data_IF_019962309723
#
_entry.id   IF_019962309723
#
_cell.length_a   1.000
_cell.length_b   1.000
_cell.length_c   1.000
_cell.angle_alpha   90.00
_cell.angle_beta   90.00
_cell.angle_gamma   90.00
#
_symmetry.space_group_name_H-M   'P 1'
#
loop_
_entity.id
_entity.type
_entity.pdbx_description
1 polymer ?
#
# COMPACT_ATOMS: atom_id res chain seq x y z
N UNK A 1 -19.60 -0.61 9.37
CA UNK A 1 -18.13 0.04 10.03
C UNK A 1 -19.07 1.39 9.71
N UNK A 2 -18.85 2.27 11.33
CA UNK A 2 -19.70 3.25 10.97
C UNK A 2 -18.37 4.46 10.57
N UNK A 3 -19.71 5.54 8.97
CA UNK A 3 -18.61 6.31 8.65
C UNK A 3 -17.45 7.35 9.45
N UNK A 4 -17.67 7.48 10.88
CA UNK A 4 -16.74 8.29 11.01
C UNK A 4 -15.62 7.36 11.32
N UNK A 5 -15.46 6.01 11.30
CA UNK A 5 -14.53 5.38 11.70
C UNK A 5 -13.77 4.54 10.54
N UNK A 6 -14.65 5.08 9.07
CA UNK A 6 -14.01 5.26 7.94
C UNK A 6 -12.92 6.87 7.42
N UNK A 7 -13.29 7.86 8.28
CA UNK A 7 -12.26 8.81 8.12
C UNK A 7 -11.04 8.93 8.44
N UNK A 8 -10.14 8.12 9.41
CA UNK A 8 -9.22 7.84 9.99
C UNK A 8 -8.55 7.04 9.12
N UNK A 9 -9.42 5.81 8.47
CA UNK A 9 -9.19 4.69 8.11
C UNK A 9 -7.58 4.26 7.03
N UNK A 10 -6.69 3.69 7.14
CA UNK A 10 -5.40 3.78 6.11
C UNK A 10 -5.31 2.12 5.83
N UNK A 11 -4.59 2.51 4.60
CA UNK A 11 -4.20 0.92 3.93
C UNK A 11 -2.84 0.34 4.35
N UNK A 12 -2.44 -0.38 5.05
CA UNK A 12 -1.03 -0.45 4.75
C UNK A 12 -0.88 -1.41 3.41
N UNK A 13 0.30 -1.23 2.36
CA UNK A 13 0.53 -1.68 0.96
C UNK A 13 2.09 -2.39 1.54
N UNK A 14 2.04 -3.80 1.33
CA UNK A 14 3.16 -4.40 1.61
C UNK A 14 3.86 -5.17 0.30
N UNK A 15 4.86 -5.04 -0.52
CA UNK A 15 5.62 -5.95 -1.19
C UNK A 15 6.71 -6.74 -0.71
N UNK A 16 6.37 -7.97 -0.67
CA UNK A 16 7.55 -8.99 0.29
C UNK A 16 8.13 -9.48 -1.07
N UNK A 17 9.52 -9.49 -0.96
CA UNK A 17 9.85 -9.95 -2.08
C UNK A 17 10.47 -11.91 -1.23
N UNK A 18 10.10 -12.98 -1.86
CA UNK A 18 10.15 -14.58 -1.36
C UNK A 18 11.31 -15.21 -2.11
N UNK A 19 11.93 -16.12 -1.44
CA UNK A 19 12.55 -17.46 -1.90
C UNK A 19 11.66 -18.60 -2.30
N UNK A 20 11.96 -18.74 -3.50
CA UNK A 20 11.48 -20.56 -3.89
C UNK A 20 9.96 -20.54 -3.90
N UNK A 21 9.40 -21.65 -4.26
CA UNK A 21 7.90 -21.92 -4.51
C UNK A 21 6.93 -21.60 -3.40
N UNK A 22 5.76 -21.45 -3.62
CA UNK A 22 4.30 -21.91 -2.76
C UNK A 22 4.85 -22.50 -1.61
N UNK A 23 5.19 -23.51 -1.46
CA UNK A 23 5.66 -24.33 -0.48
C UNK A 23 6.14 -23.99 0.49
N UNK A 24 7.64 -23.19 0.10
CA UNK A 24 8.08 -22.55 0.77
C UNK A 24 7.77 -21.47 1.78
N UNK A 25 6.95 -20.70 1.37
CA UNK A 25 6.55 -19.46 2.19
C UNK A 25 5.27 -19.40 2.27
N UNK A 26 4.29 -20.31 2.20
CA UNK A 26 2.90 -20.17 2.17
C UNK A 26 2.28 -20.40 3.76
N UNK A 27 3.24 -20.97 4.72
CA UNK A 27 2.84 -21.34 5.90
C UNK A 27 3.44 -20.28 6.85
N UNK A 28 4.36 -19.25 6.71
CA UNK A 28 4.88 -18.37 7.08
C UNK A 28 4.11 -17.04 6.69
N UNK A 29 3.68 -16.97 5.64
CA UNK A 29 2.34 -15.69 5.25
C UNK A 29 1.27 -16.58 5.75
N UNK A 30 0.60 -17.11 6.12
CA UNK A 30 -0.60 -18.12 6.96
C UNK A 30 -0.38 -17.63 8.49
N UNK A 31 0.78 -17.93 8.88
CA UNK A 31 1.06 -17.43 10.43
C UNK A 31 1.26 -15.86 10.57
N UNK A 32 1.56 -15.45 9.55
CA UNK A 32 1.75 -13.87 9.74
C UNK A 32 0.07 -12.78 9.57
N UNK A 33 -1.03 -13.74 8.18
CA UNK A 33 -2.02 -12.97 8.26
C UNK A 33 -3.02 -13.48 9.54
N UNK A 34 -2.83 -14.17 9.81
CA UNK A 34 -3.55 -15.12 11.25
C UNK A 34 -3.25 -14.23 12.50
N UNK A 35 -1.51 -13.66 12.48
CA UNK A 35 -1.74 -12.87 13.76
C UNK A 35 -2.07 -11.30 13.31
N UNK A 36 -1.91 -10.84 12.37
CA UNK A 36 -2.00 -9.62 11.94
C UNK A 36 -3.88 -9.82 12.44
N UNK A 37 -4.65 -11.06 11.88
CA UNK A 37 -6.25 -10.54 11.93
C UNK A 37 -6.99 -10.41 13.57
N UNK A 38 -5.97 -10.60 14.35
CA UNK A 38 -6.03 -10.46 15.81
C UNK A 38 -5.81 -9.23 16.28
N UNK A 39 -5.35 -8.17 15.69
CA UNK A 39 -4.86 -7.32 16.19
C UNK A 39 -5.80 -6.19 16.24
N UNK A 40 -6.03 -5.00 17.07
CA UNK A 40 -6.53 -4.35 17.19
C UNK A 40 -6.80 -3.30 16.23
N UNK A 41 -7.51 -2.68 15.85
CA UNK A 41 -7.97 -1.81 14.64
C UNK A 41 -7.77 -2.21 13.31
N UNK A 42 -7.44 -3.81 12.96
CA UNK A 42 -7.44 -4.46 12.07
C UNK A 42 -9.15 -4.46 11.12
N UNK A 43 -8.65 -4.04 10.02
CA UNK A 43 -10.13 -4.29 9.42
C UNK A 43 -9.92 -5.02 8.42
N UNK A 44 -9.18 -5.86 7.63
CA UNK A 44 -9.20 -6.63 6.56
C UNK A 44 -7.85 -6.64 5.74
N UNK A 45 -7.34 -7.88 5.32
CA UNK A 45 -6.66 -8.38 4.17
C UNK A 45 -6.54 -8.99 3.02
N UNK A 46 -5.98 -8.25 2.37
CA UNK A 46 -6.08 -9.23 0.74
C UNK A 46 -4.20 -9.18 0.75
N UNK A 47 -4.21 -10.48 -0.06
CA UNK A 47 -2.93 -10.84 -0.69
C UNK A 47 -2.85 -12.07 -1.61
N UNK A 48 -1.84 -11.41 -2.42
CA UNK A 48 -1.49 -12.23 -3.79
C UNK A 48 0.17 -12.31 -3.95
N UNK A 49 0.20 -13.17 -5.31
CA UNK A 49 1.53 -13.03 -6.04
C UNK A 49 1.45 -11.65 -7.06
N UNK A 50 2.26 -11.08 -7.30
CA UNK A 50 2.35 -10.22 -8.50
C UNK A 50 2.46 -11.00 -10.19
N UNK A 51 1.56 -10.93 -10.90
CA UNK A 51 1.08 -11.59 -11.95
C UNK A 51 2.19 -11.72 -13.06
N UNK A 52 3.17 -10.87 -12.99
CA UNK A 52 4.35 -10.46 -13.57
C UNK A 52 5.73 -11.29 -12.78
N UNK A 53 5.86 -11.53 -11.74
CA UNK A 53 6.64 -11.91 -10.85
C UNK A 53 6.16 -12.78 -9.56
N UNK A 54 6.04 -14.01 -9.22
CA UNK A 54 5.76 -14.56 -8.44
C UNK A 54 6.96 -14.98 -7.52
N UNK A 55 7.36 -14.47 -7.46
CA UNK A 55 8.43 -13.75 -6.20
C UNK A 55 8.13 -12.62 -5.37
N UNK A 56 7.43 -12.08 -6.06
CA UNK A 56 6.64 -11.26 -4.63
C UNK A 56 5.27 -11.12 -4.55
N UNK A 57 4.84 -10.85 -3.26
CA UNK A 57 4.11 -11.13 -3.17
C UNK A 57 3.56 -9.56 -2.49
N UNK A 58 1.84 -8.84 -3.07
CA UNK A 58 1.68 -7.87 -2.36
C UNK A 58 0.34 -8.26 -1.01
N UNK A 59 0.64 -7.00 0.13
CA UNK A 59 -0.43 -7.73 0.72
C UNK A 59 -1.02 -5.92 1.08
N UNK A 60 -2.42 -5.97 0.69
CA UNK A 60 -3.12 -4.86 1.16
C UNK A 60 -3.76 -5.30 2.55
N UNK A 61 -3.41 -4.36 3.53
CA UNK A 61 -4.23 -4.70 4.88
C UNK A 61 -4.84 -3.50 5.30
N UNK A 62 -6.56 -3.30 5.51
CA UNK A 62 -7.32 -2.18 6.47
C UNK A 62 -6.96 -1.97 7.51
N UNK A 63 -6.04 -0.51 8.15
CA UNK A 63 -6.45 -0.46 9.50
C UNK A 63 -7.51 0.49 10.06
N UNK A 64 -7.95 0.37 11.02
CA UNK A 64 -8.75 1.92 11.72
C UNK A 64 -8.43 3.39 11.42
N UNK A 65 -6.95 3.16 11.83
CA UNK A 65 -6.08 4.18 12.23
C UNK A 65 -4.42 3.90 11.74
N UNK A 66 -4.07 5.04 11.73
CA UNK A 66 -2.17 4.83 11.66
C UNK A 66 -1.85 4.34 12.88
N UNK A 67 -2.24 4.43 14.04
CA UNK A 67 -1.81 4.29 14.90
C UNK A 67 -1.84 3.09 15.85
N UNK A 68 -3.10 2.42 14.71
CA UNK A 68 -3.33 1.14 15.50
C UNK A 68 -2.39 -0.33 14.48
N UNK A 69 -1.90 0.41 13.16
CA UNK A 69 -1.20 -0.28 12.12
C UNK A 69 0.62 0.10 12.72
N UNK A 70 0.74 1.10 13.71
CA UNK A 70 2.41 1.60 14.05
C UNK A 70 2.93 0.52 15.70
N UNK A 71 1.03 0.03 16.53
CA UNK A 71 1.25 -0.64 17.61
C UNK A 71 1.30 -2.08 17.13
N UNK A 72 0.25 -2.55 15.66
CA UNK A 72 0.87 -4.06 15.16
C UNK A 72 2.15 -3.92 14.93
N UNK A 73 3.01 -2.99 14.44
CA UNK A 73 4.46 -2.97 14.11
C UNK A 73 5.49 -3.18 15.00
N UNK A 74 5.06 -2.79 16.36
CA UNK A 74 6.04 -2.88 17.47
C UNK A 74 5.20 -3.65 18.61
N UNK A 75 4.34 -5.02 18.47
CA UNK A 75 3.78 -5.81 18.47
C UNK A 75 5.15 -6.79 19.05
N UNK A 76 4.95 -8.06 19.81
CA UNK A 76 5.64 -9.22 19.78
C UNK A 76 5.22 -10.38 18.77
N UNK A 77 4.04 -10.12 17.90
CA UNK A 77 3.14 -11.29 17.58
C UNK A 77 4.29 -11.16 16.00
N UNK A 78 4.05 -9.29 15.66
CA UNK A 78 5.24 -8.80 14.41
C UNK A 78 6.40 -9.38 14.20
N UNK A 79 6.72 -9.42 15.17
CA UNK A 79 8.37 -9.79 15.81
C UNK A 79 8.73 -11.00 15.57
N UNK A 80 7.63 -11.84 15.90
CA UNK A 80 7.56 -13.66 15.60
C UNK A 80 7.25 -13.73 14.15
N UNK A 81 6.23 -13.46 13.72
CA UNK A 81 5.58 -13.10 12.22
C UNK A 81 6.92 -13.33 11.13
N UNK A 82 7.59 -11.92 11.54
CA UNK A 82 8.75 -11.14 10.56
C UNK A 82 10.19 -12.35 10.62
N UNK A 83 10.07 -12.99 12.13
CA UNK A 83 11.19 -14.01 12.34
C UNK A 83 11.21 -15.17 12.07
N UNK A 84 9.66 -15.70 11.91
CA UNK A 84 9.54 -16.96 10.78
C UNK A 84 9.45 -16.73 9.01
N UNK A 85 9.09 -15.56 9.28
CA UNK A 85 9.39 -15.13 7.80
C UNK A 85 10.83 -14.87 7.08
N UNK A 86 11.61 -14.83 7.92
CA UNK A 86 12.97 -14.25 7.79
C UNK A 86 13.69 -15.48 6.75
N UNK A 87 13.62 -16.79 6.94
CA UNK A 87 14.24 -18.05 6.18
C UNK A 87 13.82 -17.64 4.72
N UNK A 88 12.71 -17.01 4.44
CA UNK A 88 12.11 -17.18 3.12
C UNK A 88 11.85 -15.64 1.83
N UNK A 89 12.72 -14.71 2.73
CA UNK A 89 12.99 -13.47 1.88
C UNK A 89 13.73 -13.67 1.07
N UNK A 90 13.71 -12.76 0.37
CA UNK A 90 15.05 -12.52 -0.56
C UNK A 90 14.83 -10.73 -0.67
N UNK A 91 15.56 -10.12 0.17
CA UNK A 91 15.43 -9.07 0.85
C UNK A 91 14.51 -7.76 1.18
N UNK A 92 14.21 -7.01 2.29
CA UNK A 92 13.65 -6.29 3.15
C UNK A 92 12.06 -6.21 2.37
N UNK A 93 11.03 -6.20 2.91
CA UNK A 93 9.97 -6.30 2.30
C UNK A 93 9.13 -4.47 2.61
N UNK A 94 9.08 -4.13 1.45
CA UNK A 94 8.69 -2.90 1.57
C UNK A 94 7.04 -2.17 1.67
N UNK A 95 7.22 -1.40 2.65
CA UNK A 95 5.45 -0.74 3.18
C UNK A 95 5.29 0.34 2.83
N UNK A 96 4.32 0.89 2.53
CA UNK A 96 3.35 1.87 2.66
C UNK A 96 2.36 2.23 3.28
N UNK A 97 1.87 3.43 4.22
CA UNK A 97 0.61 3.69 4.37
C UNK A 97 -0.29 5.12 3.89
N UNK A 98 -1.43 4.45 2.80
CA UNK A 98 -1.78 5.06 2.14
C UNK A 98 -3.50 5.34 2.65
N UNK A 99 -4.25 6.41 2.38
CA UNK A 99 -4.98 6.98 2.64
C UNK A 99 -6.39 6.96 1.18
N UNK A 100 -6.63 5.70 0.99
CA UNK A 100 -7.36 5.56 -0.39
C UNK A 100 -8.96 6.37 -0.50
N UNK A 101 -8.98 6.88 -1.43
CA UNK A 101 -10.25 7.07 -1.53
C UNK A 101 -10.79 6.63 -3.26
N UNK A 102 -11.81 6.00 -3.10
CA UNK A 102 -12.74 5.61 -1.73
C UNK A 102 -11.72 4.89 -0.72
N UNK A 103 -12.66 4.91 0.14
CA UNK A 103 -11.91 4.28 1.60
C UNK A 103 -13.12 2.90 1.91
N UNK A 104 -13.38 2.22 2.23
CA UNK A 104 -12.55 1.34 1.34
C UNK A 104 -12.96 0.60 0.47
N UNK A 105 -11.90 0.20 -0.67
CA UNK A 105 -12.46 -0.04 -2.07
C UNK A 105 -12.50 -1.28 -2.33
N UNK A 106 -13.38 -1.41 -2.53
CA UNK A 106 -14.42 -2.85 -2.30
C UNK A 106 -14.30 -3.44 -3.76
N UNK A 107 -15.14 -2.58 -5.06
CA UNK A 107 -14.96 -2.90 -6.17
C UNK A 107 -13.41 -3.19 -6.42
N UNK A 108 -12.28 -2.40 -6.24
CA UNK A 108 -10.84 -2.77 -6.45
C UNK A 108 -10.73 -4.00 -6.25
N UNK A 109 -10.79 -4.51 -4.69
CA UNK A 109 -10.17 -5.71 -4.38
C UNK A 109 -10.40 -6.67 -4.16
N UNK A 110 -12.13 -6.87 -4.69
CA UNK A 110 -12.55 -7.70 -5.32
C UNK A 110 -12.93 -8.20 -6.56
N UNK A 111 -12.24 -7.51 -7.11
CA UNK A 111 -11.94 -7.64 -8.86
C UNK A 111 -10.81 -9.09 -8.91
N UNK A 112 -11.05 -9.80 -10.03
CA UNK A 112 -10.11 -11.18 -9.98
C UNK A 112 -9.06 -10.47 -10.28
N UNK A 113 -8.07 -9.95 -10.89
CA UNK A 113 -6.77 -8.67 -11.27
C UNK A 113 -6.99 -7.76 -10.47
N UNK A 114 -5.82 -7.32 -9.30
CA UNK A 114 -5.90 -5.57 -9.52
C UNK A 114 -4.90 -5.09 -10.01
N UNK A 115 -4.88 -4.14 -10.82
CA UNK A 115 -3.06 -3.47 -10.87
C UNK A 115 -2.93 -2.22 -10.34
N UNK A 116 -2.13 -2.46 -9.67
CA UNK A 116 -1.43 -1.75 -8.74
C UNK A 116 -0.53 -0.61 -9.59
N UNK A 117 -0.11 1.02 -9.37
CA UNK A 117 0.56 1.51 -10.06
C UNK A 117 1.15 2.51 -9.41
N UNK A 118 2.19 2.49 -8.80
CA UNK A 118 3.03 3.60 -7.61
C UNK A 118 4.01 4.20 -8.70
N UNK A 119 3.64 5.76 -8.14
CA UNK A 119 3.93 7.12 -8.71
C UNK A 119 5.37 7.45 -7.54
N UNK A 120 6.27 6.78 -7.91
CA UNK A 120 7.27 7.61 -6.70
C UNK A 120 7.69 9.10 -6.84
N UNK A 121 7.95 9.62 -5.79
CA UNK A 121 8.55 10.72 -5.82
C UNK A 121 7.62 11.76 -6.43
N UNK A 122 6.18 11.97 -6.31
CA UNK A 122 4.93 12.24 -7.23
C UNK A 122 5.24 13.84 -6.50
N UNK A 123 5.01 14.82 -7.28
CA UNK A 123 5.50 16.10 -7.22
C UNK A 123 4.33 16.76 -7.26
N UNK A 124 3.38 16.07 -8.03
CA UNK A 124 1.53 16.32 -8.71
C UNK A 124 0.74 16.60 -7.76
N UNK A 125 -0.17 17.10 -7.40
CA UNK A 125 -1.32 17.16 -6.48
C UNK A 125 -1.79 16.07 -6.20
N UNK A 126 -2.54 15.53 -5.13
CA UNK A 126 -3.29 14.64 -4.78
C UNK A 126 -4.26 14.49 -5.99
N UNK A 127 -5.27 15.37 -5.65
CA UNK A 127 -7.02 15.65 -6.38
C UNK A 127 -6.09 15.30 -8.09
N UNK A 128 -5.09 15.98 -8.55
CA UNK A 128 -4.72 15.97 -9.98
C UNK A 128 -4.38 14.71 -10.37
N UNK A 129 -3.77 13.67 -9.45
CA UNK A 129 -3.15 12.90 -9.74
C UNK A 129 -4.83 11.50 -9.85
N UNK A 130 -4.99 11.85 -8.83
CA UNK A 130 -6.68 11.41 -8.32
C UNK A 130 -7.59 11.26 -9.80
N UNK A 131 -7.90 12.28 -10.72
CA UNK A 131 -8.27 13.14 -11.79
C UNK A 131 -7.67 12.04 -13.04
N UNK A 132 -6.11 11.54 -12.81
CA UNK A 132 -5.85 11.58 -13.72
C UNK A 132 -6.26 9.58 -14.32
N UNK A 133 -5.99 9.26 -12.73
CA UNK A 133 -6.49 7.77 -12.57
C UNK A 133 -7.57 7.22 -12.47
N UNK A 134 -8.73 7.90 -12.44
CA UNK A 134 -9.65 7.66 -12.28
C UNK A 134 -10.22 7.54 -13.85
N UNK A 135 -9.70 8.05 -14.88
CA UNK A 135 -9.83 7.42 -15.86
C UNK A 135 -10.05 6.61 -16.63
N UNK A 136 -9.13 5.39 -15.88
CA UNK A 136 -9.26 4.14 -15.82
C UNK A 136 -10.73 3.26 -15.56
N UNK A 137 -11.51 4.07 -14.44
CA UNK A 137 -13.02 3.77 -14.34
C UNK A 137 -13.45 3.46 -15.91
N UNK A 138 -13.57 4.29 -17.37
CA UNK A 138 -14.02 4.00 -17.97
C UNK A 138 -13.74 3.11 -19.45
N UNK A 139 -12.47 2.46 -18.45
CA UNK A 139 -12.23 1.22 -19.68
C UNK A 139 -13.30 0.19 -19.29
N UNK A 140 -12.71 -0.55 -20.97
CA UNK A 140 -13.88 -1.91 -20.79
C UNK A 140 -13.06 -2.52 -20.10
N UNK A 141 -13.92 -3.27 -18.98
CA UNK A 141 -13.51 -4.35 -18.14
C UNK A 141 -12.87 -3.80 -16.61
N UNK A 142 -12.94 -2.22 -16.54
CA UNK A 142 -12.83 -1.80 -15.32
C UNK A 142 -13.60 -2.70 -13.98
N UNK A 143 -13.83 -2.45 -13.33
CA UNK A 143 -14.68 -2.34 -12.48
C UNK A 143 -14.72 -1.39 -10.95
N UNK A 144 -13.34 -0.61 -10.99
CA UNK A 144 -13.53 0.16 -9.87
C UNK A 144 -12.02 0.58 -10.07
N UNK A 145 -11.49 2.08 -9.25
CA UNK A 145 -10.35 2.48 -9.11
C UNK A 145 -10.16 3.11 -7.63
N UNK A 146 -9.25 3.30 -7.05
CA UNK A 146 -8.84 3.46 -5.87
C UNK A 146 -7.67 4.07 -5.47
N UNK A 147 -7.71 5.63 -4.99
CA UNK A 147 -6.06 6.01 -5.22
C UNK A 147 -5.71 6.53 -3.87
N UNK A 148 -4.35 7.24 -3.20
CA UNK A 148 -4.29 8.22 -2.48
C UNK A 148 -2.62 8.23 -2.73
N UNK A 149 -2.26 9.12 -1.33
CA UNK A 149 -0.81 9.27 -1.57
C UNK A 149 -0.60 8.47 0.05
N UNK A 150 1.22 8.19 0.07
CA UNK A 150 1.61 7.99 1.13
C UNK A 150 1.39 8.65 2.39
N UNK A 151 0.88 8.70 3.75
CA UNK A 151 0.99 9.12 4.79
C UNK A 151 2.85 9.25 4.92
N UNK A 152 3.25 11.18 4.76
CA UNK A 152 4.84 10.53 4.97
C UNK A 152 5.27 9.83 5.50
N UNK A 153 6.61 9.19 4.94
CA UNK A 153 7.84 8.43 5.29
C UNK A 153 8.16 9.04 7.16
N UNK A 154 7.59 7.65 7.93
CA UNK A 154 8.82 7.93 9.05
C UNK A 154 10.06 7.92 9.16
N UNK A 155 10.42 9.28 9.32
CA UNK A 155 12.19 10.09 9.02
C UNK A 155 13.17 8.56 9.59
N UNK A 156 13.62 8.50 7.98
CA UNK A 156 14.86 7.78 8.40
C UNK A 156 15.84 8.37 9.53
N UNK A 157 15.32 7.94 10.41
CA UNK A 157 16.48 8.25 11.70
C UNK A 157 17.74 8.45 11.99
N UNK A 158 18.50 9.40 11.18
CA UNK A 158 20.01 9.35 11.17
C UNK A 158 20.48 10.81 11.16
N UNK A 159 21.03 11.08 12.46
CA UNK A 159 21.63 12.40 12.79
C UNK A 159 21.54 13.11 14.21
N UNK A 160 21.61 12.08 15.48
CA UNK A 160 22.22 12.49 16.24
C UNK A 160 23.05 13.62 16.06
N UNK A 161 22.93 15.24 16.13
CA UNK A 161 23.57 16.26 16.45
C UNK A 161 23.28 16.66 17.78
N UNK A 162 23.44 16.77 19.20
CA UNK A 162 23.68 17.54 19.98
C UNK A 162 24.97 18.85 19.41
N UNK A 163 24.24 19.91 19.36
CA UNK A 163 24.78 20.99 19.32
C UNK A 163 23.96 22.05 20.51
N UNK A 164 24.04 21.97 21.22
CA UNK A 164 23.58 23.52 22.12
C UNK A 164 24.00 24.45 21.47
N UNK A 165 23.47 25.70 21.03
CA UNK A 165 23.74 27.16 20.70
C UNK A 165 22.13 28.11 21.12
N UNK A 166 22.80 29.15 21.85
CA UNK A 166 21.59 29.78 22.25
C UNK A 166 21.67 30.74 21.28
N UNK A 167 20.26 31.70 21.61
CA UNK A 167 19.39 32.81 21.30
C UNK A 167 19.50 33.14 20.06
N UNK A 168 18.26 33.57 20.18
CA UNK A 168 17.81 35.01 19.36
C UNK A 168 16.29 35.14 19.02
N UNK A 169 15.30 35.95 20.31
CA UNK A 169 14.05 36.62 19.15
C UNK A 169 13.89 36.97 18.03
N UNK A 170 13.25 36.27 17.57
CA UNK A 170 12.75 36.92 16.05
C UNK A 170 11.02 36.81 15.83
N UNK A 171 10.57 37.65 16.01
CA UNK A 171 8.79 37.72 15.31
C UNK A 171 8.76 37.76 14.14
N UNK A 172 8.30 36.70 13.54
CA UNK A 172 7.76 36.65 12.03
C UNK A 172 6.74 35.66 11.67
N UNK A 173 6.06 36.53 11.46
CA UNK A 173 4.60 35.96 10.99
C UNK A 173 5.18 35.32 9.21
N UNK A 174 4.98 33.92 9.09
CA UNK A 174 5.11 33.27 8.49
C UNK A 174 4.24 32.54 7.68
N UNK A 175 3.55 33.11 6.76
CA UNK A 175 3.18 32.92 5.96
C UNK A 175 3.41 31.73 4.96
N UNK A 176 3.47 30.45 5.30
CA UNK A 176 4.67 29.38 5.11
C UNK A 176 3.66 28.79 3.93
N UNK A 177 4.73 29.53 2.48
CA UNK A 177 4.65 29.00 1.54
C UNK A 177 5.97 27.83 1.19
N UNK A 178 5.39 26.29 1.89
CA UNK A 178 6.64 25.05 2.12
C UNK A 178 6.62 24.57 0.72
N UNK A 179 8.06 25.18 0.45
CA UNK A 179 8.99 24.79 -0.38
C UNK A 179 9.79 23.86 -0.21
N UNK A 180 9.01 22.62 0.84
CA UNK A 180 9.33 21.27 0.55
C UNK A 180 8.50 20.24 0.02
N UNK A 181 8.80 20.39 -1.46
CA UNK A 181 8.23 19.05 -2.07
C UNK A 181 8.48 18.03 -1.68
N UNK A 182 8.21 17.48 -0.19
CA UNK A 182 7.74 16.16 0.29
C UNK A 182 7.23 15.26 -0.66
N UNK A 183 8.48 14.35 -1.39
CA UNK A 183 8.23 13.20 -2.18
C UNK A 183 7.52 12.01 -1.52
N UNK A 184 6.17 12.20 -1.68
CA UNK A 184 5.59 11.38 -1.13
C UNK A 184 5.20 10.23 -2.51
N UNK A 185 5.03 9.04 -2.60
CA UNK A 185 4.39 7.62 -2.96
C UNK A 185 3.07 8.22 -3.54
N UNK A 186 2.65 8.05 -4.37
CA UNK A 186 0.71 8.22 -4.92
C UNK A 186 0.89 7.06 -5.43
N UNK A 187 -0.35 5.96 -4.98
CA UNK A 187 -0.42 4.75 -5.06
C UNK A 187 -1.71 4.94 -5.91
N UNK A 188 -2.17 4.42 -6.96
CA UNK A 188 -3.64 3.41 -7.67
C UNK A 188 -3.88 2.09 -7.69
N UNK A 189 -4.91 1.85 -7.09
CA UNK A 189 -5.25 0.11 -7.50
C UNK A 189 -6.34 0.26 -8.08
N UNK A 190 -6.32 -0.28 -9.42
CA UNK A 190 -7.38 -0.83 -10.64
C UNK A 190 -7.97 -1.68 -10.57
N UNK A 191 -9.49 -1.87 -10.19
CA UNK A 191 -9.78 -3.42 -10.26
C UNK A 191 -10.33 -4.03 -12.01
N UNK A 192 -10.10 -5.00 -11.90
CA UNK A 192 -9.98 -5.45 -13.75
C UNK A 192 -10.92 -6.43 -13.30
N UNK A 193 -11.82 -7.10 -14.76
CA UNK A 193 -12.20 -8.35 -15.05
C UNK A 193 -11.32 -9.56 -15.24
N UNK A 194 -10.48 -9.26 -15.69
CA UNK A 194 -9.27 -9.85 -16.05
C UNK A 194 -8.09 -9.22 -16.53
N UNK A 195 -6.82 -10.10 -16.82
CA UNK A 195 -5.07 -9.53 -16.81
C UNK A 195 -5.66 -8.92 -18.22
N UNK A 196 -6.41 -9.67 -19.52
CA UNK A 196 -6.41 -9.29 -20.61
C UNK A 196 -7.22 -8.15 -20.79
N UNK A 197 -8.62 -7.64 -20.08
CA UNK A 197 -8.88 -6.51 -19.91
C UNK A 197 -8.10 -4.98 -19.52
N UNK A 198 -6.85 -5.67 -18.42
CA UNK A 198 -5.78 -4.69 -18.17
C UNK A 198 -4.88 -4.16 -19.54
N UNK A 199 -4.35 -5.65 -19.34
CA UNK A 199 -3.42 -5.13 -21.05
C UNK A 199 -4.23 -4.13 -21.98
N UNK A 200 -5.27 -4.64 -22.51
CA UNK A 200 -5.54 -3.75 -23.17
C UNK A 200 -6.16 -2.21 -23.42
N UNK A 201 -6.30 -2.12 -22.47
CA UNK A 201 -6.74 -0.63 -21.77
C UNK A 201 -5.49 0.39 -21.73
N UNK A 202 -5.85 1.54 -22.46
CA UNK A 202 -5.18 2.66 -22.88
C UNK A 202 -4.30 3.18 -21.60
N UNK A 203 -3.66 2.23 -21.66
CA UNK A 203 -2.48 3.24 -20.06
C UNK A 203 -2.32 4.39 -20.37
N UNK A 204 -1.62 5.07 -21.19
CA UNK A 204 -1.94 6.52 -21.41
C UNK A 204 -2.72 7.46 -20.88
N UNK A 205 -4.04 6.94 -20.72
CA UNK A 205 -5.19 7.72 -21.09
C UNK A 205 -5.23 8.02 -19.29
N UNK A 206 -4.67 7.17 -18.76
CA UNK A 206 -5.34 6.83 -16.87
C UNK A 206 -3.60 6.91 -15.89
N UNK A 207 -2.33 7.04 -16.91
CA UNK A 207 -0.91 7.56 -16.25
C UNK A 207 -0.93 8.85 -16.55
N UNK A 208 -1.57 9.63 -17.35
CA UNK A 208 -1.07 10.93 -18.08
C UNK A 208 0.33 11.41 -18.59
N UNK A 209 0.53 10.25 -19.08
CA UNK A 209 2.05 10.28 -19.93
C UNK A 209 3.19 9.96 -18.97
N UNK A 210 2.90 9.96 -17.72
CA UNK A 210 3.57 9.51 -16.60
C UNK A 210 3.99 8.02 -16.77
N UNK A 211 5.34 7.67 -16.13
CA UNK A 211 5.83 6.56 -15.96
C UNK A 211 5.87 5.56 -14.42
N UNK A 212 4.91 5.47 -14.14
CA UNK A 212 4.57 4.55 -12.67
C UNK A 212 5.21 3.26 -12.97
N UNK A 213 5.95 2.75 -11.62
CA UNK A 213 5.64 1.39 -11.89
C UNK A 213 4.47 0.87 -11.82
N UNK A 214 3.95 -0.79 -12.20
CA UNK A 214 2.94 -1.48 -12.65
C UNK A 214 3.23 -2.29 -12.83
N UNK A 215 2.11 -2.98 -12.04
CA UNK A 215 2.43 -5.03 -11.65
C UNK A 215 0.57 -5.15 -11.49
N UNK A 216 0.32 -6.81 -11.28
CA UNK A 216 -0.96 -6.96 -11.36
C UNK A 216 -0.80 -7.90 -10.27
N UNK A 217 -1.93 -8.08 -9.32
CA UNK A 217 -2.08 -8.54 -8.10
C UNK A 217 -3.55 -9.81 -8.08
N UNK A 218 -2.96 -11.17 -8.18
CA UNK A 218 -4.28 -11.72 -7.90
C UNK A 218 -4.81 -12.34 -6.72
N UNK A 219 -5.72 -11.50 -6.17
CA UNK A 219 -5.86 -11.51 -5.18
C UNK A 219 -7.10 -12.65 -4.55
N UNK A 220 -7.14 -13.78 -5.39
CA UNK A 220 -8.17 -14.99 -5.47
C UNK A 220 -6.76 -16.08 -5.55
N UNK A 221 -5.80 -15.68 -5.61
CA UNK A 221 -4.57 -17.00 -5.72
C UNK A 221 -5.22 -18.15 -5.19
N UNK A 222 -4.84 -18.75 -5.86
CA UNK A 222 -5.63 -20.56 -5.10
C UNK A 222 -4.42 -21.18 -4.37
N UNK A 223 -4.66 -20.95 -2.70
CA UNK A 223 -3.18 -21.60 -1.70
C UNK A 223 -4.30 -22.47 -0.82
N UNK A 224 -3.86 -23.67 -1.23
CA UNK A 224 -4.49 -24.57 -0.47
C UNK A 224 -3.94 -24.25 1.24
N UNK A 225 -5.88 -23.89 2.12
CA UNK A 225 -4.92 -24.19 3.41
C UNK A 225 -5.66 -22.49 3.91
N UNK A 226 -5.76 -21.69 2.67
CA UNK A 226 -6.26 -20.08 2.92
C UNK A 226 -7.36 -20.17 2.97
N UNK A 227 -8.13 -21.14 3.01
CA UNK A 227 -9.72 -20.99 3.00
C UNK A 227 -10.08 -20.64 4.53
N UNK A 228 -10.69 -19.82 4.74
CA UNK A 228 -11.07 -18.99 6.29
C UNK A 228 -10.21 -17.67 6.48
N UNK A 229 -9.25 -17.55 5.34
CA UNK A 229 -8.40 -16.16 6.35
C UNK A 229 -8.98 -15.36 4.95
#
# INVERSE_FOLDING_TARGET
MDPAQLANAVTERVTIPVLGGIENWKEQLKFMLQALSRQPGYLRTRWGPWSEDHQKLEVMTGWTTAEAHDEWKKSADYAEAMARFAPVLDGEPLSCLLQFRPYAPQAVINSPIVETLSFENCGEPDDRMREVVERAARMPGCNGVASGSSLRRPGSGSGGGGGEDAGVDGTGTGTGTGTGTDRRTFVAAIGWTGLEASRRADKTAYTGGMKPESHHVDFNFPVKGFGGL
#
